data_IF_044426604542
#
_entry.id   IF_044426604542
#
_cell.length_a   1.000
_cell.length_b   1.000
_cell.length_c   1.000
_cell.angle_alpha   90.00
_cell.angle_beta   90.00
_cell.angle_gamma   90.00
#
_symmetry.space_group_name_H-M   'P 1'
#
loop_
_entity.id
_entity.type
_entity.pdbx_description
1 polymer ?
#
# COMPACT_ATOMS: atom_id res chain seq x y z
N UNK A 1 -24.15 -15.94 46.10
CA UNK A 1 -23.75 -15.71 45.13
C UNK A 1 -24.11 -14.50 44.22
N UNK A 2 -22.93 -13.49 44.13
CA UNK A 2 -22.67 -11.96 44.17
C UNK A 2 -22.92 -12.46 42.17
N UNK A 3 -23.95 -12.15 41.62
CA UNK A 3 -23.93 -11.73 40.21
C UNK A 3 -22.56 -11.49 39.59
N UNK A 4 -21.92 -12.32 39.04
CA UNK A 4 -20.96 -11.87 38.17
C UNK A 4 -20.79 -10.44 37.21
N UNK A 5 -20.73 -9.46 37.65
CA UNK A 5 -20.68 -8.16 36.85
C UNK A 5 -19.31 -7.90 36.26
N UNK A 6 -18.32 -8.50 36.96
CA UNK A 6 -17.09 -8.32 36.20
C UNK A 6 -16.47 -9.53 35.49
N UNK A 7 -16.21 -9.44 34.08
CA UNK A 7 -15.18 -10.55 33.75
C UNK A 7 -13.82 -10.68 34.35
N UNK A 8 -13.30 -11.48 34.86
CA UNK A 8 -12.26 -11.73 35.56
C UNK A 8 -10.96 -11.93 34.62
N UNK A 9 -11.11 -11.74 33.49
CA UNK A 9 -10.39 -12.60 32.15
C UNK A 9 -9.84 -11.55 31.10
N UNK A 10 -9.98 -10.01 31.43
CA UNK A 10 -9.44 -8.86 31.20
C UNK A 10 -10.32 -8.64 29.69
N UNK A 11 -11.19 -9.54 29.60
CA UNK A 11 -11.87 -9.84 28.28
C UNK A 11 -12.56 -8.17 28.20
N UNK A 12 -13.30 -7.63 29.06
CA UNK A 12 -14.07 -6.37 28.76
C UNK A 12 -13.30 -5.49 27.94
N UNK A 13 -11.68 -4.89 28.41
CA UNK A 13 -11.04 -3.98 28.12
C UNK A 13 -10.60 -4.94 26.72
N UNK A 14 -10.38 -5.57 25.76
CA UNK A 14 -10.15 -5.88 24.75
C UNK A 14 -11.47 -5.76 23.84
N UNK A 15 -12.49 -6.01 24.24
CA UNK A 15 -13.59 -6.03 23.65
C UNK A 15 -14.05 -4.20 23.11
N UNK A 16 -13.66 -3.52 24.52
CA UNK A 16 -13.90 -2.29 24.46
C UNK A 16 -13.22 -1.75 23.33
N UNK A 17 -11.89 -2.41 22.98
CA UNK A 17 -10.73 -1.80 22.34
C UNK A 17 -11.17 -2.04 20.67
N UNK A 18 -11.63 -3.36 20.87
CA UNK A 18 -11.42 -4.41 19.56
C UNK A 18 -13.03 -3.42 18.90
N UNK A 19 -14.33 -2.87 19.45
CA UNK A 19 -15.18 -2.66 19.09
C UNK A 19 -14.75 -1.26 18.57
N UNK A 20 -14.31 -0.36 19.38
CA UNK A 20 -13.84 0.88 19.11
C UNK A 20 -12.65 1.12 18.17
N UNK A 21 -11.96 0.32 17.63
CA UNK A 21 -10.76 0.42 16.40
C UNK A 21 -11.67 0.20 14.94
N UNK A 22 -12.64 -0.66 15.79
CA UNK A 22 -12.84 -1.92 14.27
C UNK A 22 -14.06 -0.77 13.60
N UNK A 23 -14.49 0.53 14.30
CA UNK A 23 -15.53 1.34 14.29
C UNK A 23 -14.43 3.00 13.02
N UNK A 24 -13.77 2.24 13.29
CA UNK A 24 -12.71 3.37 12.59
C UNK A 24 -12.51 4.70 13.62
N UNK A 25 -12.58 4.62 15.00
CA UNK A 25 -12.56 5.52 16.15
C UNK A 25 -11.29 5.60 16.51
N UNK A 26 -10.81 6.55 17.09
CA UNK A 26 -9.67 6.39 18.03
C UNK A 26 -9.48 5.39 19.21
N UNK A 27 -8.04 5.04 19.37
CA UNK A 27 -8.41 3.93 21.05
C UNK A 27 -8.84 4.93 21.87
N UNK A 28 -9.57 4.48 22.72
CA UNK A 28 -10.01 4.76 24.33
C UNK A 28 -8.89 5.01 24.94
N UNK A 29 -8.91 6.00 25.94
CA UNK A 29 -7.93 6.66 26.18
C UNK A 29 -8.01 6.82 27.70
N UNK A 30 -7.09 6.28 28.38
CA UNK A 30 -6.88 5.71 29.73
C UNK A 30 -6.06 6.79 30.57
N UNK A 31 -5.74 7.94 29.73
CA UNK A 31 -4.37 8.62 30.30
C UNK A 31 -5.20 9.77 32.31
N UNK A 32 -6.42 9.38 32.05
CA UNK A 32 -6.55 9.92 33.65
C UNK A 32 -7.09 9.19 34.68
N UNK A 33 -6.83 7.91 34.41
CA UNK A 33 -6.91 6.45 35.32
C UNK A 33 -5.98 7.16 36.59
N UNK A 34 -6.56 7.06 38.03
CA UNK A 34 -5.39 7.72 38.81
C UNK A 34 -5.40 5.88 39.79
N UNK A 35 -4.82 5.80 41.00
CA UNK A 35 -4.66 4.55 42.16
C UNK A 35 -6.19 4.41 42.68
N UNK A 36 -7.30 4.55 42.01
CA UNK A 36 -8.84 4.11 43.21
C UNK A 36 -9.52 4.21 41.67
N UNK A 37 -9.56 5.11 40.65
CA UNK A 37 -10.45 4.69 39.60
C UNK A 37 -9.58 4.41 38.33
N UNK A 38 -10.19 4.08 37.49
CA UNK A 38 -10.06 3.38 36.03
C UNK A 38 -10.63 4.25 34.93
N UNK A 39 -10.26 5.39 34.49
CA UNK A 39 -10.88 6.24 34.00
C UNK A 39 -10.53 5.90 32.01
N UNK A 40 -12.04 5.48 31.39
CA UNK A 40 -12.02 5.46 30.14
C UNK A 40 -12.71 6.37 28.89
N UNK A 41 -11.70 7.05 28.20
CA UNK A 41 -12.66 8.02 27.74
C UNK A 41 -12.93 7.59 26.17
N UNK A 42 -13.93 7.06 25.61
CA UNK A 42 -14.18 7.30 24.51
C UNK A 42 -14.93 8.12 23.70
N UNK A 43 -14.30 8.29 22.28
CA UNK A 43 -14.35 9.13 21.25
C UNK A 43 -16.05 8.31 20.23
N UNK A 44 -16.96 9.57 20.38
CA UNK A 44 -18.10 9.07 19.50
C UNK A 44 -17.51 9.01 18.14
N UNK A 45 -17.12 10.17 17.55
CA UNK A 45 -16.38 10.11 16.19
C UNK A 45 -15.94 9.32 15.76
N UNK A 46 -15.73 9.14 14.44
CA UNK A 46 -15.41 8.08 13.46
C UNK A 46 -14.76 8.83 12.72
N UNK A 47 -13.49 8.27 12.85
CA UNK A 47 -12.20 9.28 11.92
C UNK A 47 -11.87 8.37 10.59
N UNK A 48 -11.89 7.44 10.41
CA UNK A 48 -12.06 6.67 9.14
C UNK A 48 -12.80 5.83 8.93
N UNK A 49 -13.83 5.98 7.79
CA UNK A 49 -15.51 5.41 7.54
C UNK A 49 -14.16 4.22 6.50
N UNK A 50 -13.40 4.57 5.72
CA UNK A 50 -12.99 3.76 4.99
C UNK A 50 -12.71 2.58 5.73
N UNK A 51 -11.39 2.81 6.88
CA UNK A 51 -11.25 1.54 7.53
C UNK A 51 -12.31 0.79 8.23
N UNK A 52 -13.44 1.22 9.01
CA UNK A 52 -14.48 0.42 9.74
C UNK A 52 -15.19 -0.30 8.77
N UNK A 53 -15.36 0.21 7.23
CA UNK A 53 -16.30 -0.41 6.45
C UNK A 53 -14.62 -2.08 6.09
N UNK A 54 -13.69 -1.59 6.01
CA UNK A 54 -12.58 -2.38 5.51
C UNK A 54 -12.40 -3.79 6.91
N UNK A 55 -12.50 -3.09 7.94
CA UNK A 55 -12.64 -4.48 9.29
C UNK A 55 -13.61 -5.29 9.32
N UNK A 56 -14.69 -4.37 8.51
CA UNK A 56 -16.65 -5.31 8.82
C UNK A 56 -16.51 -6.09 7.79
N UNK A 57 -15.68 -5.62 6.56
CA UNK A 57 -15.84 -6.46 5.59
C UNK A 57 -15.00 -7.90 5.87
N UNK A 58 -14.02 -7.83 6.15
CA UNK A 58 -13.08 -8.76 6.72
C UNK A 58 -13.81 -9.44 7.75
N UNK A 59 -14.41 -9.16 8.63
CA UNK A 59 -15.20 -9.65 9.84
C UNK A 59 -16.34 -10.38 9.14
N UNK A 60 -16.86 -10.08 8.28
CA UNK A 60 -18.28 -10.96 7.79
C UNK A 60 -17.80 -11.92 6.97
N UNK A 61 -16.82 -11.65 6.39
CA UNK A 61 -16.06 -12.71 5.14
C UNK A 61 -15.48 -13.86 6.44
N UNK A 62 -14.86 -13.91 7.43
CA UNK A 62 -14.70 -15.14 8.34
C UNK A 62 -15.66 -16.03 8.90
N UNK A 63 -15.34 -16.68 9.12
CA UNK A 63 -16.30 -17.77 10.59
C UNK A 63 -15.90 -17.42 11.54
N UNK A 64 -16.84 -17.82 12.47
CA UNK A 64 -17.03 -17.10 14.06
C UNK A 64 -15.75 -17.47 14.69
N UNK A 65 -14.70 -19.06 14.34
CA UNK A 65 -14.02 -19.38 14.86
C UNK A 65 -12.51 -18.84 14.93
N UNK A 66 -12.64 -17.53 13.68
CA UNK A 66 -11.65 -17.00 13.26
C UNK A 66 -11.37 -15.47 12.74
N UNK A 67 -12.24 -15.20 13.48
CA UNK A 67 -12.51 -13.98 13.33
C UNK A 67 -11.34 -12.85 14.08
N UNK A 68 -11.30 -11.72 13.61
CA UNK A 68 -10.22 -10.43 13.81
C UNK A 68 -10.22 -10.81 15.25
N UNK A 69 -8.98 -10.96 15.67
CA UNK A 69 -8.34 -10.33 17.48
C UNK A 69 -8.36 -9.22 17.84
N UNK A 70 -8.80 -8.47 18.76
CA UNK A 70 -8.12 -7.12 19.35
C UNK A 70 -6.58 -7.02 19.03
N UNK A 71 -5.67 -7.78 19.18
CA UNK A 71 -4.29 -8.04 17.98
C UNK A 71 -4.11 -7.63 16.68
N UNK A 72 -5.35 -8.52 16.16
CA UNK A 72 -5.10 -8.39 14.37
C UNK A 72 -5.26 -6.96 13.82
N UNK A 73 -6.87 -6.15 14.38
CA UNK A 73 -6.96 -5.01 14.50
C UNK A 73 -6.38 -3.94 14.78
N UNK A 74 -5.50 -4.08 15.96
CA UNK A 74 -4.02 -3.07 16.30
C UNK A 74 -2.87 -3.29 15.43
N UNK A 75 -2.64 -4.25 15.24
CA UNK A 75 -1.47 -4.43 14.24
C UNK A 75 -2.03 -3.53 12.57
N UNK A 76 -3.42 -4.30 12.14
CA UNK A 76 -4.09 -2.98 10.84
C UNK A 76 -4.20 -1.36 11.66
N UNK A 77 -4.48 -1.10 12.46
CA UNK A 77 -4.03 0.18 12.84
C UNK A 77 -2.63 1.20 13.25
N UNK A 78 -1.76 -0.02 13.50
CA UNK A 78 -0.66 0.28 13.47
C UNK A 78 -0.08 1.01 11.40
N UNK A 79 -0.29 -0.02 10.47
CA UNK A 79 -0.06 0.06 9.31
C UNK A 79 -0.96 1.44 8.81
N UNK A 80 -2.08 1.22 9.12
CA UNK A 80 -2.95 2.48 8.52
C UNK A 80 -2.08 3.94 9.08
N UNK A 81 -1.77 3.90 10.06
CA UNK A 81 -1.29 4.81 11.16
C UNK A 81 0.29 5.48 10.29
N UNK A 82 1.00 4.40 9.54
CA UNK A 82 2.10 4.78 8.87
C UNK A 82 3.37 3.74 9.34
N UNK A 83 3.04 3.06 10.35
CA UNK A 83 4.36 1.84 10.87
C UNK A 83 4.16 0.97 9.44
N UNK A 84 5.88 0.83 9.20
CA UNK A 84 6.67 -0.18 8.64
C UNK A 84 6.32 -1.23 9.13
N UNK A 85 6.43 -2.02 9.84
CA UNK A 85 5.78 -3.50 10.34
C UNK A 85 5.15 -2.74 11.40
N UNK A 86 4.26 -4.11 11.99
CA UNK A 86 3.31 -4.27 13.01
C UNK A 86 4.44 -4.53 14.41
N UNK A 87 4.12 -4.32 15.04
CA UNK A 87 4.78 -4.48 16.32
C UNK A 87 4.61 -5.72 16.76
N UNK A 88 3.99 -6.67 16.70
CA UNK A 88 3.72 -8.34 16.34
C UNK A 88 4.09 -8.75 14.98
N UNK A 89 5.68 -9.41 14.80
CA UNK A 89 5.90 -10.50 13.85
C UNK A 89 4.51 -11.58 13.52
N UNK A 90 4.17 -12.11 14.13
CA UNK A 90 3.61 -13.41 14.46
C UNK A 90 1.99 -12.89 13.71
N UNK A 91 1.69 -11.94 14.29
CA UNK A 91 0.17 -11.63 13.64
C UNK A 91 0.58 -10.57 12.37
N UNK A 92 2.09 -10.28 11.86
CA UNK A 92 2.00 -9.60 10.44
C UNK A 92 2.03 -10.63 9.64
N UNK A 93 2.51 -11.89 9.81
CA UNK A 93 2.64 -12.71 8.77
C UNK A 93 1.12 -13.50 8.82
N UNK A 94 0.30 -13.62 9.77
CA UNK A 94 -1.23 -14.14 9.43
C UNK A 94 -1.93 -13.14 8.82
N UNK A 95 -1.51 -11.45 8.60
CA UNK A 95 -2.32 -11.00 8.15
C UNK A 95 -1.91 -10.64 6.91
N UNK A 96 -0.67 -11.17 6.38
CA UNK A 96 -0.02 -11.62 5.34
C UNK A 96 -0.66 -12.46 4.51
N UNK A 97 -0.53 -13.91 5.09
CA UNK A 97 -0.84 -15.16 4.78
C UNK A 97 -2.36 -14.45 4.06
N UNK A 98 -3.34 -14.21 5.00
CA UNK A 98 -5.06 -13.82 4.89
C UNK A 98 -5.28 -12.81 3.55
N UNK A 99 -3.96 -12.25 3.19
CA UNK A 99 -4.02 -10.93 2.14
C UNK A 99 -4.84 -9.79 2.70
N UNK A 100 -4.46 -9.57 4.31
CA UNK A 100 -5.50 -8.33 5.04
C UNK A 100 -4.58 -7.25 5.20
N UNK A 101 -2.68 -7.26 4.97
CA UNK A 101 -2.06 -6.81 4.65
C UNK A 101 -1.05 -7.41 3.45
N UNK A 102 -0.47 -6.19 2.79
CA UNK A 102 0.47 -5.92 1.66
C UNK A 102 1.75 -5.75 1.85
N UNK A 103 2.30 -6.64 1.48
CA UNK A 103 4.11 -6.63 2.26
C UNK A 103 4.39 -6.03 0.44
N UNK A 104 5.63 -5.31 0.71
CA UNK A 104 6.43 -4.73 -0.22
C UNK A 104 7.66 -4.39 0.04
N UNK A 105 8.97 -3.75 -1.04
CA UNK A 105 10.06 -3.41 -0.22
C UNK A 105 10.70 -4.95 -0.34
N UNK A 106 12.14 -4.39 -0.51
CA UNK A 106 12.81 -5.78 -1.09
C UNK A 106 14.15 -6.08 0.14
N UNK A 107 13.84 -7.42 0.58
CA UNK A 107 15.19 -7.64 1.74
C UNK A 107 14.82 -6.77 2.93
N UNK A 108 16.06 -5.85 3.00
CA UNK A 108 16.02 -5.43 4.55
C UNK A 108 15.10 -3.40 4.11
N UNK A 109 14.57 -3.54 3.52
CA UNK A 109 13.73 -2.10 3.49
C UNK A 109 11.93 -3.18 3.04
N UNK A 110 11.77 -3.86 3.63
CA UNK A 110 10.27 -4.58 3.45
C UNK A 110 9.73 -3.49 4.99
N UNK A 111 8.65 -3.38 4.02
CA UNK A 111 7.59 -2.98 4.81
C UNK A 111 5.99 -3.39 4.42
N UNK A 112 5.22 -3.01 4.86
CA UNK A 112 3.55 -3.34 4.81
C UNK A 112 2.63 -2.19 4.66
N UNK A 113 1.62 -2.49 4.26
CA UNK A 113 0.53 -1.04 3.31
C UNK A 113 -0.70 -2.45 3.78
N UNK A 114 -2.19 -1.42 3.97
CA UNK A 114 -3.24 -1.69 3.96
C UNK A 114 -3.07 -2.42 2.66
N UNK A 115 -4.20 -3.30 1.68
CA UNK A 115 -4.59 -3.74 0.75
C UNK A 115 -5.35 -2.66 -0.66
N UNK A 116 -5.10 -2.93 -1.63
CA UNK A 116 -5.86 -1.58 -2.33
C UNK A 116 -7.33 -1.77 -2.56
N UNK A 117 -8.38 -2.44 -1.48
CA UNK A 117 -9.86 -2.27 -1.32
C UNK A 117 -9.94 -1.36 -0.02
N UNK A 118 -8.46 -1.54 0.84
CA UNK A 118 -9.14 -0.35 1.73
C UNK A 118 -8.98 1.29 1.37
N UNK A 119 -8.24 1.30 0.05
CA UNK A 119 -8.11 2.66 -0.12
C UNK A 119 -8.97 3.13 -1.29
N UNK A 120 -9.82 1.56 -1.77
CA UNK A 120 -11.10 1.87 -2.67
C UNK A 120 -11.93 2.59 -1.61
N UNK A 121 -12.84 1.98 -0.60
CA UNK A 121 -13.67 2.08 0.57
C UNK A 121 -12.74 3.51 1.41
N UNK A 122 -11.67 4.34 1.44
CA UNK A 122 -11.61 5.57 2.00
C UNK A 122 -11.93 6.24 0.69
N UNK A 123 -11.68 5.70 -0.68
CA UNK A 123 -11.91 7.28 -1.73
C UNK A 123 -10.37 7.52 -1.41
N UNK A 124 -9.40 6.68 -1.50
CA UNK A 124 -7.91 7.73 -1.76
C UNK A 124 -7.34 6.22 -2.17
N UNK A 125 -7.44 6.28 -3.26
CA UNK A 125 -6.34 5.28 -4.62
C UNK A 125 -5.12 6.08 -4.76
N UNK A 126 -4.90 7.23 -4.93
CA UNK A 126 -4.13 8.10 -4.63
C UNK A 126 -2.80 7.83 -3.74
N UNK A 127 -3.04 7.49 -2.68
CA UNK A 127 -2.44 7.13 -1.13
C UNK A 127 -2.04 5.43 -1.67
N UNK A 128 -2.65 4.94 -2.04
CA UNK A 128 -2.04 3.65 -2.55
C UNK A 128 -1.16 3.32 -3.26
N UNK A 129 -1.58 3.73 -4.45
CA UNK A 129 -0.10 4.20 -5.58
C UNK A 129 1.08 4.85 -5.24
N UNK A 130 0.54 5.88 -4.07
CA UNK A 130 2.13 6.25 -3.67
C UNK A 130 2.86 5.44 -2.74
N UNK A 131 2.02 4.59 -1.88
CA UNK A 131 2.51 3.71 -1.28
C UNK A 131 3.53 2.01 -1.48
N UNK A 132 3.02 1.62 -2.74
CA UNK A 132 3.15 0.93 -3.64
C UNK A 132 4.72 0.98 -4.05
N UNK A 133 5.54 -0.27 -4.27
CA UNK A 133 6.60 -0.07 -4.80
C UNK A 133 6.67 -0.20 -6.45
N UNK A 134 7.15 1.46 -6.74
CA UNK A 134 6.85 1.36 -8.44
C UNK A 134 8.20 1.09 -9.33
N UNK A 135 7.51 -0.43 -10.02
CA UNK A 135 8.25 -1.50 -10.97
C UNK A 135 8.51 -0.64 -12.56
N UNK A 136 9.03 -1.24 -13.41
CA UNK A 136 8.85 -0.73 -14.64
C UNK A 136 7.64 -0.43 -15.48
N UNK A 137 6.14 -1.20 -14.59
CA UNK A 137 5.03 -1.38 -15.48
C UNK A 137 4.39 -0.14 -14.86
N UNK A 138 4.63 0.54 -13.76
CA UNK A 138 3.83 1.84 -13.32
C UNK A 138 4.78 2.94 -13.80
N UNK A 139 6.21 2.55 -14.00
CA UNK A 139 6.84 3.61 -14.70
C UNK A 139 6.66 3.69 -16.47
N UNK A 140 6.75 2.99 -17.20
CA UNK A 140 5.49 2.72 -18.12
C UNK A 140 4.63 3.49 -18.92
N UNK A 141 3.49 3.23 -17.64
CA UNK A 141 2.01 3.08 -17.37
C UNK A 141 1.83 5.00 -17.38
N UNK A 142 2.60 5.21 -16.93
CA UNK A 142 3.08 7.18 -17.00
C UNK A 142 3.96 7.44 -18.12
N UNK A 143 5.05 7.04 -18.34
CA UNK A 143 6.11 7.78 -18.67
C UNK A 143 5.54 7.50 -20.78
N UNK A 144 4.75 6.75 -21.12
CA UNK A 144 4.41 6.00 -22.35
C UNK A 144 3.42 7.23 -23.18
N UNK A 145 2.38 7.24 -22.09
CA UNK A 145 1.23 8.35 -22.47
C UNK A 145 2.15 9.83 -22.69
N UNK A 146 3.09 10.12 -21.71
CA UNK A 146 3.33 11.60 -21.95
C UNK A 146 4.48 11.45 -23.32
N UNK A 147 5.24 10.81 -23.41
CA UNK A 147 6.06 10.25 -24.47
C UNK A 147 5.40 10.45 -25.60
N UNK A 148 3.98 9.50 -25.88
CA UNK A 148 3.51 10.27 -26.99
C UNK A 148 2.58 11.56 -27.42
N UNK A 149 2.37 12.02 -26.19
CA UNK A 149 1.71 13.02 -26.08
C UNK A 149 2.87 14.25 -26.39
N UNK A 150 3.86 14.46 -26.28
CA UNK A 150 4.92 15.83 -26.01
C UNK A 150 5.72 15.23 -26.90
N UNK A 151 6.11 14.01 -27.64
CA UNK A 151 6.81 13.09 -28.43
C UNK A 151 8.48 13.07 -27.82
N UNK A 152 8.46 13.55 -26.71
CA UNK A 152 9.94 13.46 -25.77
C UNK A 152 9.95 14.06 -24.63
N UNK A 153 11.03 13.23 -23.42
CA UNK A 153 10.91 13.87 -22.21
C UNK A 153 12.65 14.26 -22.08
N UNK A 154 12.91 14.95 -20.92
CA UNK A 154 14.37 14.80 -20.44
C UNK A 154 14.04 14.21 -18.79
N UNK A 155 15.36 14.00 -18.62
CA UNK A 155 15.59 13.42 -16.96
C UNK A 155 14.58 14.11 -15.95
N UNK A 156 14.40 15.56 -15.84
CA UNK A 156 14.16 16.47 -14.90
C UNK A 156 12.29 16.41 -15.25
N UNK A 157 11.82 15.99 -16.22
CA UNK A 157 10.19 15.95 -16.85
C UNK A 157 9.88 14.86 -16.33
N UNK A 158 10.99 13.36 -16.11
CA UNK A 158 10.41 12.22 -16.01
C UNK A 158 10.55 12.14 -14.17
N UNK A 159 11.43 12.91 -13.46
CA UNK A 159 12.03 13.02 -12.32
C UNK A 159 10.11 13.86 -11.74
N UNK A 160 9.43 14.67 -12.66
CA UNK A 160 8.51 15.61 -12.10
C UNK A 160 7.29 14.31 -12.27
N UNK A 161 7.50 14.19 -13.34
CA UNK A 161 6.14 12.42 -13.64
C UNK A 161 6.23 12.00 -12.45
N UNK A 162 7.45 11.03 -12.06
CA UNK A 162 7.23 10.24 -11.50
C UNK A 162 7.70 10.85 -9.78
N UNK A 163 7.54 12.19 -9.26
CA UNK A 163 7.94 12.33 -8.10
C UNK A 163 8.84 11.89 -7.45
N UNK A 164 8.62 11.12 -5.92
CA UNK A 164 9.55 10.66 -4.83
C UNK A 164 9.36 9.03 -4.78
N UNK A 165 8.68 8.52 -5.60
CA UNK A 165 8.25 7.00 -5.46
C UNK A 165 9.64 6.30 -5.99
N UNK A 166 10.23 7.04 -6.84
CA UNK A 166 11.72 5.93 -7.03
C UNK A 166 13.19 7.04 -6.65
N UNK A 167 14.07 6.11 -5.82
CA UNK A 167 15.21 6.76 -5.84
C UNK A 167 15.91 6.82 -7.16
N UNK A 168 16.70 7.94 -7.35
CA UNK A 168 17.83 8.29 -9.14
C UNK A 168 18.33 7.04 -9.28
N UNK A 169 18.56 6.09 -8.56
CA UNK A 169 19.34 4.89 -8.64
C UNK A 169 18.41 3.95 -9.60
N UNK A 170 17.08 3.76 -8.67
CA UNK A 170 15.94 2.90 -9.05
C UNK A 170 15.32 3.32 -10.78
N UNK A 171 14.66 4.79 -10.43
CA UNK A 171 14.52 5.37 -11.61
C UNK A 171 15.61 4.82 -13.44
N UNK A 172 17.00 4.97 -12.88
CA UNK A 172 18.05 5.03 -14.01
C UNK A 172 18.03 3.30 -14.35
N UNK A 173 17.71 2.81 -13.37
CA UNK A 173 17.89 1.14 -13.70
C UNK A 173 16.55 0.65 -14.77
N UNK A 174 15.20 1.15 -14.33
CA UNK A 174 14.08 1.46 -15.18
C UNK A 174 14.08 1.71 -15.97
N UNK A 175 14.73 2.98 -16.39
CA UNK A 175 15.14 3.47 -17.86
C UNK A 175 15.86 2.89 -18.18
N UNK A 176 17.06 2.33 -18.03
CA UNK A 176 17.87 1.33 -18.80
C UNK A 176 17.08 -0.08 -19.00
N UNK A 177 16.23 -0.44 -18.27
CA UNK A 177 15.51 -1.66 -18.87
C UNK A 177 14.15 -1.84 -19.64
N UNK A 178 14.01 -0.42 -19.56
CA UNK A 178 12.97 -0.01 -21.23
C UNK A 178 13.70 0.52 -22.30
N UNK A 179 15.20 0.98 -22.04
CA UNK A 179 15.65 0.79 -23.73
C UNK A 179 16.21 -0.34 -24.23
N UNK A 180 16.88 -1.22 -23.46
CA UNK A 180 17.00 -2.96 -23.79
C UNK A 180 15.87 -3.72 -23.58
N UNK A 181 14.77 -3.29 -23.50
CA UNK A 181 13.45 -3.58 -23.97
C UNK A 181 12.78 -3.05 -25.50
N UNK A 182 14.40 -1.91 -25.90
CA UNK A 182 13.52 -1.20 -27.09
C UNK A 182 12.13 -0.41 -27.21
N UNK A 183 11.77 0.31 -25.58
CA UNK A 183 10.36 0.71 -25.46
C UNK A 183 10.66 2.07 -25.74
N UNK A 184 12.07 2.65 -25.46
CA UNK A 184 12.22 4.00 -25.15
C UNK A 184 13.82 4.11 -26.04
N UNK A 185 13.94 5.04 -26.65
CA UNK A 185 15.37 5.35 -27.20
C UNK A 185 15.95 6.68 -26.76
N UNK A 186 17.23 6.82 -26.69
CA UNK A 186 17.75 8.20 -26.20
C UNK A 186 18.46 8.89 -27.39
N UNK A 187 18.78 9.98 -26.91
CA UNK A 187 19.38 11.08 -28.41
C UNK A 187 21.10 10.89 -27.55
N UNK A 188 21.73 10.10 -28.74
CA UNK A 188 23.34 9.49 -28.39
C UNK A 188 24.24 10.61 -28.24
N UNK A 189 23.75 11.86 -28.75
CA UNK A 189 24.63 12.67 -28.31
C UNK A 189 24.67 14.00 -27.63
N UNK A 190 23.95 13.81 -26.39
CA UNK A 190 23.54 14.85 -25.19
C UNK A 190 24.24 14.11 -23.77
N UNK A 191 25.43 14.90 -22.96
CA UNK A 191 25.38 14.78 -21.68
C UNK A 191 23.93 14.44 -20.93
N UNK A 192 23.57 15.20 -21.50
CA UNK A 192 21.70 14.95 -20.70
C UNK A 192 21.08 14.31 -21.52
N UNK A 193 20.75 12.97 -21.34
CA UNK A 193 20.41 12.43 -22.33
C UNK A 193 18.89 12.51 -22.38
N UNK A 194 17.70 12.87 -23.47
CA UNK A 194 16.64 13.06 -23.75
C UNK A 194 15.99 11.93 -24.79
N UNK A 195 14.63 11.35 -23.82
CA UNK A 195 14.03 10.09 -24.42
C UNK A 195 12.88 10.41 -24.95
N UNK A 196 12.59 9.39 -25.98
CA UNK A 196 11.43 9.36 -26.65
C UNK A 196 11.07 7.78 -27.22
N UNK A 197 9.64 7.59 -27.67
CA UNK A 197 9.21 6.50 -27.94
C UNK A 197 9.93 5.80 -29.03
N UNK A 198 10.24 4.33 -28.79
CA UNK A 198 11.29 3.87 -29.86
C UNK A 198 10.40 3.42 -31.40
N UNK A 199 9.49 3.47 -30.82
CA UNK A 199 8.23 3.16 -31.95
C UNK A 199 7.12 4.04 -31.59
N UNK A 200 6.82 4.47 -33.27
CA UNK A 200 5.25 5.51 -33.66
C UNK A 200 4.13 4.42 -33.61
N UNK A 201 2.75 4.99 -32.67
CA UNK A 201 1.73 4.33 -32.51
C UNK A 201 1.13 5.43 -32.82
N UNK A 202 -0.31 4.60 -33.31
CA UNK A 202 -1.40 4.79 -33.92
C UNK A 202 -2.17 5.99 -32.50
N UNK A 203 -1.94 5.41 -31.40
CA UNK A 203 -3.03 5.66 -29.88
C UNK A 203 -2.13 5.18 -28.63
N UNK A 204 -2.45 6.61 -27.45
CA UNK A 204 -1.67 6.10 -26.50
C UNK A 204 -2.13 4.86 -25.63
N UNK A 205 -2.88 4.07 -26.59
CA UNK A 205 -3.51 2.83 -25.53
C UNK A 205 -2.37 1.95 -26.26
N UNK A 206 -2.57 2.38 -27.33
CA UNK A 206 -2.09 0.75 -28.32
C UNK A 206 -0.14 0.58 -28.33
N UNK A 207 0.15 1.91 -27.70
CA UNK A 207 1.59 1.94 -27.51
C UNK A 207 1.91 1.21 -25.69
N UNK A 208 1.13 1.68 -24.92
CA UNK A 208 1.00 1.17 -23.54
C UNK A 208 0.90 -0.41 -23.45
N UNK A 209 -0.66 -1.01 -24.09
CA UNK A 209 -0.89 -2.49 -24.09
C UNK A 209 0.74 -3.38 -24.80
N UNK A 210 1.27 -2.66 -25.85
CA UNK A 210 2.49 -3.06 -26.57
C UNK A 210 3.64 -3.07 -25.41
N UNK A 211 4.03 -2.27 -24.60
CA UNK A 211 4.99 -2.33 -23.48
C UNK A 211 4.88 -2.81 -22.85
N UNK A 212 3.90 -3.47 -22.07
CA UNK A 212 2.95 -3.86 -21.14
C UNK A 212 3.13 -5.08 -21.00
N UNK A 213 2.91 -5.86 -22.67
CA UNK A 213 3.27 -6.89 -23.32
C UNK A 213 4.43 -7.25 -23.02
N UNK A 214 5.03 -6.82 -23.56
CA UNK A 214 6.63 -7.04 -24.02
C UNK A 214 7.48 -6.83 -22.61
N UNK A 215 7.43 -5.85 -21.47
CA UNK A 215 7.47 -6.56 -19.82
C UNK A 215 6.88 -7.60 -18.90
N UNK A 216 5.60 -7.90 -19.58
CA UNK A 216 5.29 -9.35 -18.61
C UNK A 216 6.46 -10.24 -19.23
N UNK A 217 6.53 -10.51 -20.86
CA UNK A 217 7.18 -11.24 -21.22
C UNK A 217 8.40 -11.98 -20.96
N UNK A 218 9.04 -10.56 -20.76
CA UNK A 218 10.43 -10.61 -20.04
C UNK A 218 10.32 -11.07 -18.34
N UNK A 219 9.26 -10.51 -17.79
CA UNK A 219 9.12 -10.79 -16.62
C UNK A 219 8.82 -12.60 -16.33
N UNK A 220 8.22 -13.48 -16.83
CA UNK A 220 8.23 -14.56 -17.03
C UNK A 220 9.40 -15.59 -17.71
N UNK A 221 10.00 -15.04 -18.64
CA UNK A 221 11.42 -15.08 -18.82
C UNK A 221 12.45 -15.64 -17.83
N UNK A 222 12.52 -14.20 -17.01
CA UNK A 222 12.88 -14.47 -15.37
C UNK A 222 12.62 -15.36 -14.85
N UNK A 223 11.77 -15.72 -14.72
CA UNK A 223 11.36 -16.64 -13.62
C UNK A 223 11.54 -18.01 -13.53
N UNK A 224 11.60 -18.18 -14.89
CA UNK A 224 11.96 -19.61 -15.68
C UNK A 224 13.51 -20.05 -15.24
N UNK A 225 14.45 -19.21 -15.34
CA UNK A 225 15.74 -19.70 -15.16
C UNK A 225 16.01 -19.07 -13.75
#
# INVERSE_FOLDING_TARGET
>A
TTPGIAERSGQGVDKIILYTLSEGKPAPDYSKTDEFNVTATLSATVKDTGFALYVQGIQDGLPDDKKLTVFDVLALCEIRDGAKRPSDKEIALKLEKLGFIEKHGKTNAQYYILPRRYYELSGDLVAYSLKIDWDINQVWAILCPFLHKYGKAKRADINKLIGSHLSDKQLRNILRDLKDLNLIRTDENQTRPTYFLSKIFATDDEALVNGLTIIRKRNENKKAE
#
